data_IF_421302250759
#
_entry.id   IF_421302250759
#
_cell.length_a   1.000
_cell.length_b   1.000
_cell.length_c   1.000
_cell.angle_alpha   90.00
_cell.angle_beta   90.00
_cell.angle_gamma   90.00
#
_symmetry.space_group_name_H-M   'P 1'
#
loop_
_entity.id
_entity.type
_entity.pdbx_description
1 polymer ?
#
# COMPACT_ATOMS: atom_id res chain seq x y z
N UNK A 1 0.66 -20.82 10.41
CA UNK A 1 0.30 -20.21 10.94
C UNK A 1 0.83 -18.61 10.39
N UNK A 2 1.36 -18.56 9.35
CA UNK A 2 1.56 -17.62 8.36
C UNK A 2 0.62 -16.32 8.18
N UNK A 3 -0.37 -17.11 7.99
CA UNK A 3 -1.79 -15.74 7.73
C UNK A 3 -1.98 -14.57 8.93
N UNK A 4 -1.30 -15.36 10.25
CA UNK A 4 -1.56 -14.03 11.03
C UNK A 4 -0.13 -13.48 11.80
N UNK A 5 0.82 -14.00 11.32
CA UNK A 5 2.07 -13.66 12.07
C UNK A 5 2.51 -12.37 11.68
N UNK A 6 2.17 -11.62 10.38
CA UNK A 6 3.26 -10.21 9.81
C UNK A 6 1.92 -9.52 10.22
N UNK A 7 0.60 -9.90 10.20
CA UNK A 7 -0.49 -9.33 10.84
C UNK A 7 -0.32 -8.67 12.17
N UNK A 8 -0.17 -9.54 12.90
CA UNK A 8 -0.14 -9.46 14.19
C UNK A 8 0.97 -8.36 14.70
N UNK A 9 1.91 -8.86 13.70
CA UNK A 9 3.45 -7.94 14.65
C UNK A 9 3.05 -6.42 13.84
N UNK A 10 2.09 -6.55 12.85
CA UNK A 10 2.15 -5.04 12.24
C UNK A 10 1.26 -4.24 12.95
N UNK A 11 0.01 -4.57 13.24
CA UNK A 11 -0.80 -3.91 14.50
C UNK A 11 0.08 -3.27 15.52
N UNK A 12 0.75 -4.61 15.89
CA UNK A 12 1.43 -4.24 17.41
C UNK A 12 2.51 -2.54 17.23
N UNK A 13 3.16 -3.18 16.17
CA UNK A 13 4.10 -2.29 15.73
C UNK A 13 3.05 -0.43 15.40
N UNK A 14 2.04 -0.44 14.39
CA UNK A 14 1.78 0.40 13.98
C UNK A 14 0.74 0.98 14.89
N UNK A 15 0.27 0.55 15.89
CA UNK A 15 -0.22 0.98 17.35
C UNK A 15 0.96 1.72 17.99
N UNK A 16 1.76 0.76 18.39
CA UNK A 16 3.11 2.23 18.87
C UNK A 16 3.63 2.86 18.13
N UNK A 17 3.60 2.84 16.91
CA UNK A 17 4.43 4.49 16.34
C UNK A 17 3.51 5.33 16.32
N UNK A 18 1.81 5.28 16.12
CA UNK A 18 1.05 6.28 16.13
C UNK A 18 1.38 6.51 17.59
N UNK A 19 0.47 5.83 18.46
CA UNK A 19 0.36 6.23 20.00
C UNK A 19 1.46 6.55 20.93
N UNK A 20 2.63 6.57 20.52
CA UNK A 20 3.58 7.08 20.86
C UNK A 20 3.91 8.58 20.78
N UNK A 21 3.47 8.92 19.37
CA UNK A 21 3.67 10.27 18.74
C UNK A 21 4.62 10.14 18.00
N UNK A 22 5.15 9.15 17.22
CA UNK A 22 6.49 9.20 16.52
C UNK A 22 6.53 10.11 15.28
N UNK A 23 5.19 10.18 14.17
CA UNK A 23 4.70 10.87 13.18
C UNK A 23 5.01 12.28 13.54
N UNK A 24 4.46 12.69 14.46
CA UNK A 24 4.47 14.12 15.38
C UNK A 24 6.18 14.76 15.33
N UNK A 25 6.97 13.68 16.07
CA UNK A 25 8.46 13.84 16.12
C UNK A 25 9.08 13.06 15.13
N UNK A 26 8.62 12.82 13.84
CA UNK A 26 9.42 13.01 13.04
C UNK A 26 8.70 12.66 11.62
N UNK A 27 8.10 13.79 11.26
CA UNK A 27 6.97 14.48 10.30
C UNK A 27 7.98 13.99 8.68
N UNK A 28 9.03 14.06 8.67
CA UNK A 28 9.77 13.86 7.43
C UNK A 28 9.74 12.19 6.84
N UNK A 29 10.15 11.73 8.22
CA UNK A 29 10.05 10.10 8.33
C UNK A 29 8.61 9.10 7.31
N UNK A 30 9.16 8.86 6.20
CA UNK A 30 8.43 8.33 5.74
C UNK A 30 8.02 6.43 6.19
N UNK A 31 7.02 5.94 6.05
CA UNK A 31 6.90 4.87 6.64
C UNK A 31 6.59 3.59 5.95
N UNK A 32 7.23 2.57 5.50
CA UNK A 32 6.19 1.77 4.84
C UNK A 32 6.11 0.09 5.11
N UNK A 33 5.08 0.03 5.29
CA UNK A 33 4.33 -1.32 6.11
C UNK A 33 4.19 -2.25 4.93
N UNK A 34 5.39 -3.11 5.17
CA UNK A 34 5.64 -4.73 3.71
C UNK A 34 5.03 -6.07 4.51
N UNK A 35 4.28 -6.77 3.29
CA UNK A 35 4.05 -7.78 3.82
C UNK A 35 3.30 -7.87 4.45
N UNK A 36 2.01 -7.53 4.65
CA UNK A 36 1.25 -7.39 5.81
C UNK A 36 -0.10 -7.70 5.65
N UNK A 37 -0.61 -7.57 4.36
CA UNK A 37 -1.73 -7.28 3.84
C UNK A 37 -1.99 -6.02 3.73
N UNK A 38 -3.83 -5.92 3.63
CA UNK A 38 -4.43 -4.69 3.72
C UNK A 38 -5.73 -4.48 4.47
N UNK A 39 -6.44 -5.06 4.34
CA UNK A 39 -7.80 -5.41 5.02
C UNK A 39 -7.80 -5.47 7.02
N UNK A 40 -6.45 -5.43 7.63
CA UNK A 40 -6.03 -5.06 8.88
C UNK A 40 -5.99 -3.45 8.82
N UNK A 41 -5.73 -2.77 8.01
CA UNK A 41 -5.26 -1.55 8.32
C UNK A 41 -6.85 -0.27 8.47
N UNK A 42 -8.22 -0.31 7.68
CA UNK A 42 -8.99 -0.18 8.04
C UNK A 42 -9.65 0.09 9.42
N UNK A 43 -9.34 -1.67 9.92
CA UNK A 43 -9.79 -2.31 11.14
C UNK A 43 -9.14 -1.24 12.47
N UNK A 44 -8.02 -1.25 12.07
CA UNK A 44 -7.12 -0.11 13.43
C UNK A 44 -7.52 1.05 13.11
N UNK A 45 -7.39 1.61 12.01
CA UNK A 45 -7.80 2.62 12.02
C UNK A 45 -9.12 3.37 12.93
N UNK A 46 -9.96 2.51 12.58
CA UNK A 46 -11.22 2.69 13.29
C UNK A 46 -11.26 2.54 14.69
N UNK A 47 -10.70 1.55 15.20
CA UNK A 47 -10.29 1.10 16.24
C UNK A 47 -9.37 1.84 17.40
N UNK A 48 -8.00 2.76 16.57
CA UNK A 48 -7.70 3.52 17.33
C UNK A 48 -8.21 5.04 17.43
N UNK A 49 -9.29 5.08 16.43
CA UNK A 49 -9.41 6.85 16.37
C UNK A 49 -10.72 6.66 17.78
N UNK A 50 -11.67 5.30 17.82
CA UNK A 50 -12.96 5.60 18.89
C UNK A 50 -12.21 5.55 20.51
N UNK A 51 -10.23 4.53 20.46
CA UNK A 51 -10.31 4.63 21.86
C UNK A 51 -9.29 5.90 22.08
N UNK A 52 -8.44 6.58 20.84
CA UNK A 52 -8.27 8.18 20.73
C UNK A 52 -9.47 9.28 21.68
N UNK A 53 -10.39 8.93 20.91
CA UNK A 53 -11.22 10.33 21.20
C UNK A 53 -11.93 9.91 22.90
N UNK A 54 -12.37 8.26 23.49
CA UNK A 54 -12.42 8.47 24.69
C UNK A 54 -10.95 8.72 25.68
N UNK A 55 -9.74 8.30 25.41
CA UNK A 55 -8.74 8.54 26.62
C UNK A 55 -7.44 9.50 25.90
N UNK A 56 -7.87 10.59 25.25
CA UNK A 56 -6.91 11.27 24.64
C UNK A 56 -5.45 11.52 25.43
N UNK A 57 -5.87 11.73 26.87
CA UNK A 57 -4.54 11.81 27.92
C UNK A 57 -3.46 10.72 27.31
N UNK A 58 -4.20 8.85 27.02
CA UNK A 58 -3.10 8.47 26.73
C UNK A 58 -2.04 8.54 25.55
N UNK A 59 -2.40 9.14 25.06
CA UNK A 59 -1.49 9.64 23.74
C UNK A 59 -1.64 11.24 23.48
N UNK A 60 -1.01 11.93 24.47
CA UNK A 60 -0.73 13.25 24.50
C UNK A 60 -0.39 13.71 23.48
N UNK A 61 0.42 13.27 22.96
CA UNK A 61 1.50 13.81 21.66
C UNK A 61 0.96 14.21 20.42
N UNK A 62 -0.41 13.21 20.55
CA UNK A 62 -1.20 13.62 19.02
C UNK A 62 -1.92 14.78 18.88
N UNK A 63 -2.03 15.17 18.02
CA UNK A 63 -2.67 16.40 17.44
C UNK A 63 -3.64 16.30 16.52
N UNK A 64 -3.82 15.15 15.82
CA UNK A 64 -4.96 14.37 15.30
C UNK A 64 -5.43 13.42 15.20
N UNK A 65 -6.71 12.79 14.90
CA UNK A 65 -6.91 11.62 14.96
C UNK A 65 -6.26 10.62 14.48
N UNK A 66 -5.58 9.72 14.59
CA UNK A 66 -4.61 8.24 14.20
C UNK A 66 -5.16 7.78 13.19
N UNK A 67 -6.16 7.66 12.34
CA UNK A 67 -6.05 7.40 11.11
C UNK A 67 -5.78 8.86 10.38
N UNK A 68 -5.45 9.37 10.57
CA UNK A 68 -5.33 10.84 9.89
C UNK A 68 -3.93 10.53 9.64
N UNK A 69 -3.26 10.09 10.59
CA UNK A 69 -1.65 9.68 10.49
C UNK A 69 -1.46 8.21 9.41
N UNK A 70 -2.23 7.97 10.03
CA UNK A 70 -1.75 6.26 8.62
C UNK A 70 -1.96 6.43 7.71
N UNK A 71 -3.33 6.90 7.25
CA UNK A 71 -3.32 8.05 6.22
C UNK A 71 -2.31 8.47 4.80
N UNK A 72 -1.06 8.67 5.86
CA UNK A 72 0.27 9.85 5.40
C UNK A 72 0.69 8.10 5.26
N UNK A 73 1.04 6.99 5.93
CA UNK A 73 1.72 5.78 5.69
C UNK A 73 1.56 5.09 4.42
N UNK A 74 2.88 4.30 4.09
CA UNK A 74 2.37 3.58 2.91
C UNK A 74 2.40 2.30 2.90
N UNK A 75 1.88 1.28 2.06
CA UNK A 75 1.57 -0.05 2.20
C UNK A 75 2.16 -0.76 1.04
N UNK A 76 2.60 -2.06 0.71
CA UNK A 76 3.11 -3.06 -0.05
C UNK A 76 2.17 -3.76 -0.73
N UNK A 77 1.64 -4.12 -1.63
CA UNK A 77 0.27 -4.65 -2.06
C UNK A 77 0.11 -6.28 -1.79
N UNK A 78 1.33 -6.83 -1.50
CA UNK A 78 1.42 -8.33 -1.20
C UNK A 78 1.19 -8.48 -0.15
N UNK A 79 0.32 -9.49 0.46
CA UNK A 79 -0.10 -10.54 -0.20
C UNK A 79 -1.44 -9.78 -0.54
N UNK A 80 -1.77 -9.91 -1.22
CA UNK A 80 -3.19 -9.37 -1.77
C UNK A 80 -4.50 -9.88 -1.65
N UNK A 81 -5.31 -9.40 -0.61
CA UNK A 81 -6.53 -10.35 -0.32
C UNK A 81 -7.94 -10.05 -1.64
N UNK A 82 -8.08 -10.81 -2.77
CA UNK A 82 -9.08 -10.56 -3.59
C UNK A 82 -10.22 -11.12 -3.17
N UNK A 83 -10.31 -11.68 -2.40
CA UNK A 83 -11.91 -12.57 -2.40
C UNK A 83 -13.38 -11.82 -2.28
N UNK A 84 -12.71 -10.81 -1.39
CA UNK A 84 -14.02 -9.94 -1.45
C UNK A 84 -13.67 -8.22 -2.18
N UNK A 85 -14.46 -8.36 -2.93
CA UNK A 85 -14.08 -6.86 -3.90
C UNK A 85 -14.20 -5.54 -3.35
N UNK A 86 -15.73 -5.76 -2.81
CA UNK A 86 -16.42 -4.69 -1.82
C UNK A 86 -15.69 -4.49 -0.90
N UNK A 87 -15.28 -5.22 -0.22
CA UNK A 87 -14.35 -5.07 0.59
C UNK A 87 -12.77 -4.30 0.79
N UNK A 88 -12.40 -5.08 -0.43
CA UNK A 88 -10.81 -4.54 -1.21
C UNK A 88 -11.04 -2.95 -1.44
N UNK A 89 -11.83 -2.87 -2.22
CA UNK A 89 -12.29 -1.22 -2.54
C UNK A 89 -12.49 -0.32 -1.70
N UNK A 90 -13.60 -0.59 -0.10
CA UNK A 90 -13.28 -0.05 0.86
C UNK A 90 -12.15 0.46 1.36
N UNK A 91 -11.19 -0.86 1.43
CA UNK A 91 -10.16 -1.05 2.18
C UNK A 91 -8.95 0.32 1.44
N UNK A 92 -9.28 -0.31 0.13
CA UNK A 92 -8.22 1.30 -1.09
C UNK A 92 -8.77 2.53 -0.59
N UNK A 93 -9.81 2.51 -0.83
CA UNK A 93 -10.73 3.94 -0.31
C UNK A 93 -10.24 4.40 0.96
N UNK A 94 -9.71 3.32 2.13
CA UNK A 94 -10.03 4.05 3.58
C UNK A 94 -8.43 4.42 3.91
N UNK A 95 -7.54 3.54 2.57
CA UNK A 95 -6.21 3.94 2.84
C UNK A 95 -5.25 4.98 2.13
N UNK A 96 -6.00 5.82 1.08
CA UNK A 96 -5.47 6.32 0.04
C UNK A 96 -5.19 5.56 -1.05
N UNK A 97 -5.31 4.17 -1.18
CA UNK A 97 -4.57 3.00 -2.01
C UNK A 97 -3.91 4.09 -3.73
N UNK A 98 -4.31 5.07 -4.22
CA UNK A 98 -3.82 5.82 -5.26
C UNK A 98 -2.84 6.32 -5.03
N UNK A 99 -2.34 6.85 -3.94
CA UNK A 99 -1.02 7.53 -3.84
C UNK A 99 -0.30 7.13 -2.18
N UNK A 100 -0.87 6.04 -2.03
CA UNK A 100 0.22 5.91 -0.66
C UNK A 100 -0.07 4.00 -0.96
N UNK A 101 -0.28 3.30 -2.00
CA UNK A 101 0.02 1.62 -2.39
C UNK A 101 0.82 2.04 -3.08
N UNK A 102 2.03 0.73 -2.68
CA UNK A 102 3.22 0.64 -3.69
C UNK A 102 3.20 -1.12 -3.98
N UNK A 103 3.27 -1.02 -5.28
CA UNK A 103 3.25 -2.68 -5.65
C UNK A 103 4.46 -3.34 -5.37
N UNK A 104 4.42 -4.74 -4.89
CA UNK A 104 5.26 -5.59 -4.51
C UNK A 104 5.43 -6.82 -5.08
N UNK A 105 5.54 -7.56 -5.73
CA UNK A 105 5.65 -8.82 -5.79
C UNK A 105 5.68 -10.15 -4.86
N UNK A 106 6.63 -9.94 -4.34
CA UNK A 106 7.13 -11.14 -3.45
C UNK A 106 7.72 -12.18 -4.25
N UNK A 107 8.29 -12.18 -5.43
CA UNK A 107 8.84 -12.83 -5.75
C UNK A 107 10.08 -13.26 -5.39
N UNK A 108 10.98 -14.40 -5.44
CA UNK A 108 10.22 -15.55 -5.70
C UNK A 108 9.62 -16.47 -4.60
N UNK A 109 8.56 -16.00 -4.15
CA UNK A 109 7.76 -16.74 -2.53
C UNK A 109 6.63 -17.50 -3.73
N UNK A 110 6.41 -18.55 -3.05
CA UNK A 110 5.15 -19.40 -3.51
C UNK A 110 3.94 -18.53 -3.53
N UNK A 111 3.50 -17.68 -3.03
CA UNK A 111 2.31 -16.67 -3.57
C UNK A 111 2.45 -15.68 -3.91
N UNK A 112 3.52 -15.17 -4.67
CA UNK A 112 4.39 -13.96 -5.47
C UNK A 112 2.64 -13.22 -6.10
N UNK A 113 2.78 -12.38 -6.13
CA UNK A 113 1.59 -11.76 -7.21
C UNK A 113 2.38 -11.17 -8.49
N UNK A 114 2.12 -11.25 -9.34
CA UNK A 114 1.99 -10.90 -10.41
C UNK A 114 1.14 -9.23 -10.67
N UNK A 115 2.15 -8.26 -11.57
CA UNK A 115 1.21 -7.17 -12.16
C UNK A 115 0.09 -7.11 -12.67
N UNK A 116 -0.53 -8.30 -12.91
CA UNK A 116 -1.85 -8.11 -13.05
C UNK A 116 -2.86 -8.62 -11.87
N UNK A 117 -2.18 -8.67 -10.48
CA UNK A 117 -2.99 -8.45 -9.49
C UNK A 117 -3.33 -6.68 -9.08
N UNK A 118 -2.76 -6.02 -9.91
CA UNK A 118 -3.29 -5.06 -10.17
C UNK A 118 -4.37 -3.84 -11.19
N UNK A 119 -3.66 -4.88 -12.73
CA UNK A 119 -3.86 -4.38 -13.48
C UNK A 119 -5.13 -5.05 -14.09
N UNK A 120 -6.14 -6.07 -12.90
CA UNK A 120 -7.34 -7.06 -13.54
C UNK A 120 -8.17 -5.87 -12.46
N UNK A 121 -8.16 -5.46 -11.38
CA UNK A 121 -8.63 -4.72 -10.37
C UNK A 121 -9.69 -3.76 -11.26
N UNK A 122 -11.26 -4.05 -11.19
CA UNK A 122 -12.10 -2.86 -11.57
C UNK A 122 -12.58 -1.63 -11.49
N UNK A 123 -12.32 -1.76 -9.83
CA UNK A 123 -12.49 0.15 -9.15
C UNK A 123 -11.42 0.79 -9.99
N UNK A 124 -10.22 0.28 -10.01
CA UNK A 124 -8.95 1.21 -10.12
C UNK A 124 -9.03 1.86 -11.70
N UNK A 125 -8.99 3.37 -11.44
CA UNK A 125 -8.64 3.99 -12.82
C UNK A 125 -7.77 3.63 -13.61
N UNK A 126 -7.41 4.11 -14.39
CA UNK A 126 -6.19 3.33 -15.01
C UNK A 126 -4.74 4.41 -14.55
N UNK A 127 -4.82 5.27 -14.04
CA UNK A 127 -4.16 6.86 -13.29
C UNK A 127 -3.67 5.66 -12.11
N UNK A 128 -4.84 5.31 -11.39
CA UNK A 128 -4.57 4.85 -9.96
C UNK A 128 -3.53 3.55 -10.18
N UNK A 129 -3.97 2.16 -11.36
CA UNK A 129 -3.41 1.48 -11.46
C UNK A 129 -1.30 1.45 -11.75
N UNK A 130 -1.90 2.75 -12.97
CA UNK A 130 -0.06 3.14 -13.11
C UNK A 130 0.69 3.97 -11.60
N UNK A 131 0.26 4.17 -10.62
CA UNK A 131 0.47 5.07 -9.38
C UNK A 131 0.76 3.69 -8.89
N UNK A 132 0.09 2.94 -8.64
CA UNK A 132 0.38 1.66 -7.31
C UNK A 132 1.24 0.68 -8.22
N UNK A 133 1.81 0.38 -9.45
CA UNK A 133 2.31 -0.11 -10.07
C UNK A 133 3.75 0.16 -10.13
N UNK A 134 4.32 1.68 -10.11
CA UNK A 134 5.33 2.15 -9.95
C UNK A 134 5.65 3.89 -9.42
N UNK A 135 4.34 4.83 -9.99
CA UNK A 135 4.86 6.11 -9.75
C UNK A 135 4.88 6.76 -8.04
N UNK A 136 4.14 5.55 -7.53
CA UNK A 136 4.32 5.93 -5.43
C UNK A 136 5.42 5.60 -5.37
N UNK A 137 5.83 4.43 -6.35
CA UNK A 137 7.17 4.06 -5.67
C UNK A 137 8.25 5.13 -5.56
N UNK A 138 8.62 5.48 -7.10
CA UNK A 138 8.88 6.49 -7.21
C UNK A 138 9.05 7.77 -6.68
N UNK A 139 8.18 8.31 -6.50
CA UNK A 139 7.74 9.28 -5.99
C UNK A 139 8.57 9.04 -4.35
N UNK A 140 8.34 7.83 -3.53
CA UNK A 140 8.35 7.73 -2.31
C UNK A 140 10.19 7.72 -2.15
N UNK A 141 11.00 6.99 -2.84
CA UNK A 141 12.37 6.74 -2.89
C UNK A 141 13.30 7.40 -3.53
N UNK A 142 11.95 8.46 -4.63
CA UNK A 142 12.79 9.72 -5.34
C UNK A 142 13.36 9.28 -6.61
N UNK A 143 12.92 8.05 -7.23
CA UNK A 143 13.69 7.69 -8.34
C UNK A 143 13.02 8.03 -9.22
N UNK A 144 14.25 7.98 -10.19
CA UNK A 144 13.96 8.67 -11.87
C UNK A 144 13.21 7.78 -12.89
N UNK A 145 11.85 7.96 -13.06
CA UNK A 145 11.16 7.02 -14.64
C UNK A 145 11.59 7.02 -15.86
N UNK A 146 12.19 6.40 -15.93
CA UNK A 146 12.94 6.76 -17.53
C UNK A 146 11.76 5.76 -18.26
N UNK A 147 11.06 6.62 -19.73
CA UNK A 147 10.51 5.71 -20.24
C UNK A 147 11.13 4.62 -20.92
N UNK A 148 11.14 3.73 -20.59
CA UNK A 148 11.20 2.59 -21.46
C UNK A 148 10.74 2.78 -22.63
N UNK A 149 11.44 3.37 -24.02
CA UNK A 149 11.35 3.42 -25.40
C UNK A 149 10.52 2.23 -25.81
N UNK A 150 9.55 2.25 -26.51
CA UNK A 150 8.61 1.00 -27.37
C UNK A 150 9.68 0.31 -28.17
N UNK A 151 10.66 -0.31 -27.75
CA UNK A 151 11.04 -1.38 -28.28
C UNK A 151 11.11 -2.93 -28.46
N UNK A 152 10.04 -3.01 -27.88
CA UNK A 152 9.05 -4.15 -28.51
C UNK A 152 8.53 -4.54 -29.44
N UNK A 153 7.58 -3.72 -29.55
CA UNK A 153 6.60 -3.23 -30.91
C UNK A 153 7.12 -3.54 -31.93
N UNK A 154 7.99 -3.04 -32.27
CA UNK A 154 8.33 -2.54 -33.82
C UNK A 154 9.64 -4.17 -34.37
N UNK A 155 9.87 -4.60 -33.44
CA UNK A 155 11.18 -6.17 -33.92
C UNK A 155 10.22 -6.87 -34.25
N UNK A 156 9.08 -7.12 -33.86
CA UNK A 156 8.09 -8.09 -34.47
C UNK A 156 7.32 -8.02 -35.90
N UNK A 157 7.00 -6.71 -35.92
CA UNK A 157 6.80 -6.08 -37.35
C UNK A 157 7.89 -6.29 -38.47
N UNK A 158 8.84 -6.38 -38.65
CA UNK A 158 9.74 -6.00 -39.22
C UNK A 158 10.29 -7.01 -39.91
N UNK A 159 9.78 -8.39 -39.21
CA UNK A 159 10.38 -10.18 -39.73
C UNK A 159 9.57 -9.87 -41.27
N UNK A 160 10.68 -9.92 -42.35
CA UNK A 160 10.16 -10.23 -43.46
C UNK A 160 9.37 -11.89 -43.50
N UNK A 161 8.27 -11.96 -44.10
CA UNK A 161 7.59 -13.23 -44.31
C UNK A 161 8.80 -14.27 -45.03
N UNK A 162 8.71 -15.01 -44.54
CA UNK A 162 9.52 -16.34 -45.43
C UNK A 162 8.41 -17.15 -46.24
N UNK A 163 8.47 -16.88 -47.34
CA UNK A 163 7.81 -17.46 -48.69
C UNK A 163 8.40 -19.01 -48.82
#
# INVERSE_FOLDING_TARGET
>A
MHALSFVHYSLIHLTNWVINGLPERFPKLKLVWVESGLAWVPFIMQRLDHEFMMRVCEAPALKRLPSEYIREMYFTTQPLEKTNMNLLEATFSAINAETQLLFASDWPHWDFDPPSAITTIPFLSEQAKRNILGLNAARVFNLEVKRLRPQARDVLASRPGTT
#
